data_IF_182905000594
#
_entry.id   IF_182905000594
#
_cell.length_a   1.000
_cell.length_b   1.000
_cell.length_c   1.000
_cell.angle_alpha   90.00
_cell.angle_beta   90.00
_cell.angle_gamma   90.00
#
_symmetry.space_group_name_H-M   'P 1'
#
loop_
_entity.id
_entity.type
_entity.pdbx_description
1 polymer ?
#
# COMPACT_ATOMS: atom_id res chain seq x y z
N UNK A 1 -6.42 6.05 17.27
CA UNK A 1 -5.85 6.18 16.05
C UNK A 1 -5.13 7.62 15.71
N UNK A 2 -6.23 8.45 16.29
CA UNK A 2 -6.08 9.89 15.31
C UNK A 2 -5.12 10.52 16.26
N UNK A 3 -4.02 10.14 17.49
CA UNK A 3 -3.12 10.91 18.39
C UNK A 3 -1.59 10.97 17.20
N UNK A 4 -1.43 10.38 16.68
CA UNK A 4 0.06 10.05 15.71
C UNK A 4 -0.04 10.41 14.54
N UNK A 5 -1.51 10.73 13.78
CA UNK A 5 -1.54 11.39 12.69
C UNK A 5 -1.71 12.65 12.78
N UNK A 6 -1.59 13.31 14.05
CA UNK A 6 -2.07 14.94 13.64
C UNK A 6 -0.31 15.57 14.01
N UNK A 7 0.63 14.47 14.31
CA UNK A 7 2.36 14.79 14.19
C UNK A 7 2.91 14.65 13.48
N UNK A 8 2.37 13.41 12.67
CA UNK A 8 3.27 12.80 11.58
C UNK A 8 2.55 12.56 10.56
N UNK A 9 0.71 12.71 10.62
CA UNK A 9 0.41 12.68 9.18
C UNK A 9 0.29 13.46 7.97
N UNK A 10 1.41 14.30 7.91
CA UNK A 10 1.54 15.07 6.96
C UNK A 10 2.68 14.03 6.22
N UNK A 11 3.35 13.67 6.72
CA UNK A 11 4.76 13.15 6.30
C UNK A 11 4.82 12.10 5.90
N UNK A 12 3.64 11.32 6.38
CA UNK A 12 3.94 9.49 5.48
C UNK A 12 2.02 9.58 4.84
N UNK A 13 2.28 9.05 3.58
CA UNK A 13 1.23 8.92 2.57
C UNK A 13 0.79 7.79 2.84
N UNK A 14 0.14 7.13 3.50
CA UNK A 14 -0.83 5.84 3.04
C UNK A 14 -1.02 5.48 1.56
N UNK A 15 -0.75 4.11 0.73
CA UNK A 15 -1.20 4.02 -0.50
C UNK A 15 -1.54 2.82 -0.57
N UNK A 16 -3.20 2.45 -0.75
CA UNK A 16 -3.41 1.14 -1.22
C UNK A 16 -3.31 0.88 -2.85
N UNK A 17 -2.89 -0.38 -3.67
CA UNK A 17 -2.62 -0.56 -4.63
C UNK A 17 -3.51 -1.41 -4.76
N UNK A 18 -4.48 -1.77 -5.70
CA UNK A 18 -5.51 -2.74 -6.28
C UNK A 18 -4.64 -3.68 -7.16
N UNK A 19 -4.56 -5.59 -6.70
CA UNK A 19 -4.18 -6.10 -7.97
C UNK A 19 -4.96 -7.08 -8.56
N UNK A 20 -6.21 -5.91 -8.83
CA UNK A 20 -7.36 -6.94 -9.53
C UNK A 20 -7.79 -6.00 -10.29
N UNK A 21 -7.67 -5.50 -11.13
CA UNK A 21 -8.56 -4.60 -11.90
C UNK A 21 -9.62 -4.89 -12.66
N UNK A 22 -9.93 -5.97 -13.03
CA UNK A 22 -10.86 -6.89 -13.10
C UNK A 22 -12.31 -6.51 -12.42
N UNK A 23 -11.95 -6.79 -10.70
CA UNK A 23 -12.82 -6.49 -10.18
C UNK A 23 -12.89 -5.03 -9.35
N UNK A 24 -11.87 -4.58 -9.78
CA UNK A 24 -11.50 -2.97 -8.50
C UNK A 24 -11.22 -2.14 -9.72
N UNK A 25 -12.66 -1.22 -9.92
CA UNK A 25 -13.03 -0.07 -9.96
C UNK A 25 -12.15 0.97 -9.44
N UNK A 26 -12.08 1.94 -9.65
CA UNK A 26 -11.96 3.25 -9.33
C UNK A 26 -13.26 4.23 -8.02
N UNK A 27 -14.18 3.38 -8.56
CA UNK A 27 -15.74 3.67 -7.81
C UNK A 27 -15.62 2.68 -6.60
N UNK A 28 -15.45 1.33 -7.01
CA UNK A 28 -15.53 0.44 -5.75
C UNK A 28 -13.94 0.72 -4.88
N UNK A 29 -13.07 0.71 -5.16
CA UNK A 29 -11.70 1.48 -4.54
C UNK A 29 -12.01 2.28 -3.80
N UNK A 30 -12.60 3.06 -4.12
CA UNK A 30 -12.82 4.27 -3.15
C UNK A 30 -13.87 3.99 -2.36
N UNK A 31 -15.11 3.17 -2.43
CA UNK A 31 -16.36 2.55 -1.64
C UNK A 31 -15.42 1.70 -0.40
N UNK A 32 -14.82 1.02 -1.09
CA UNK A 32 -14.10 -0.12 0.17
C UNK A 32 -13.14 0.88 1.09
N UNK A 33 -12.77 2.18 0.36
CA UNK A 33 -11.72 2.78 1.37
C UNK A 33 -12.23 3.47 2.18
N UNK A 34 -13.50 3.95 2.00
CA UNK A 34 -14.68 4.33 3.24
C UNK A 34 -14.14 4.10 4.76
N UNK A 35 -13.95 2.85 4.56
CA UNK A 35 -14.08 2.18 5.91
C UNK A 35 -12.67 2.04 6.70
N UNK A 36 -11.68 2.97 6.51
CA UNK A 36 -10.39 2.77 6.86
C UNK A 36 -10.00 4.25 6.63
N UNK A 37 -8.47 4.13 6.83
CA UNK A 37 -8.41 6.08 7.31
C UNK A 37 -8.75 6.63 5.92
N UNK A 38 -9.15 8.25 6.32
CA UNK A 38 -9.70 9.26 5.58
C UNK A 38 -8.30 9.30 4.80
N UNK A 39 -7.25 9.60 4.85
CA UNK A 39 -5.94 9.95 4.12
C UNK A 39 -5.46 8.86 3.22
N UNK A 40 -6.12 7.64 2.73
CA UNK A 40 -5.66 6.38 2.19
C UNK A 40 -6.38 6.64 0.83
N UNK A 41 -4.90 6.64 0.10
CA UNK A 41 -4.88 6.78 -1.25
C UNK A 41 -5.07 5.47 -1.94
N UNK A 42 -6.15 5.02 -2.82
CA UNK A 42 -6.74 4.09 -3.82
C UNK A 42 -5.96 4.30 -4.79
N UNK A 43 -5.12 3.40 -5.64
CA UNK A 43 -4.93 3.00 -6.43
C UNK A 43 -5.05 1.97 -7.42
N UNK A 44 -5.50 2.37 -8.96
CA UNK A 44 -6.04 1.21 -9.85
C UNK A 44 -6.10 1.33 -11.08
N UNK A 45 -6.20 0.74 -12.48
CA UNK A 45 -5.86 0.97 -13.33
C UNK A 45 -5.87 -0.52 -14.32
N UNK A 46 -5.50 0.21 -15.59
CA UNK A 46 -5.82 -0.84 -16.62
C UNK A 46 -4.95 -1.72 -16.01
N UNK A 47 -4.50 -3.47 -16.66
CA UNK A 47 -4.18 -4.51 -16.24
C UNK A 47 -3.08 -4.27 -16.85
N UNK A 48 -1.98 -3.50 -17.46
CA UNK A 48 -1.04 -3.94 -17.92
C UNK A 48 0.11 -2.50 -16.92
N UNK A 49 -0.93 -1.56 -16.12
CA UNK A 49 -0.23 -0.78 -15.14
C UNK A 49 -0.18 -1.20 -13.71
N UNK A 50 -1.34 -1.80 -13.49
CA UNK A 50 -1.28 -3.04 -12.09
C UNK A 50 -0.40 -4.61 -11.79
N UNK A 51 0.07 -5.26 -13.69
CA UNK A 51 0.64 -5.98 -13.58
C UNK A 51 2.39 -5.69 -14.16
N UNK A 52 2.75 -4.51 -13.80
CA UNK A 52 3.71 -3.75 -13.95
C UNK A 52 3.92 -3.18 -12.32
N UNK A 53 3.53 -2.70 -12.03
CA UNK A 53 3.62 -1.96 -10.61
C UNK A 53 3.79 -3.38 -9.27
N UNK A 54 2.48 -4.63 -10.31
CA UNK A 54 3.43 -5.49 -9.11
C UNK A 54 4.47 -6.57 -9.06
N UNK A 55 5.03 -6.41 -10.23
CA UNK A 55 6.20 -6.57 -10.81
C UNK A 55 7.01 -6.17 -10.33
N UNK A 56 7.18 -5.19 -9.72
CA UNK A 56 8.29 -3.62 -9.54
C UNK A 56 8.30 -3.84 -7.73
N UNK A 57 7.50 -4.78 -7.39
CA UNK A 57 7.19 -4.95 -5.96
C UNK A 57 7.42 -5.99 -5.43
N UNK A 58 7.68 -6.85 -6.45
CA UNK A 58 7.50 -8.44 -6.63
C UNK A 58 6.45 -9.12 -5.81
N UNK A 59 5.60 -8.54 -6.40
CA UNK A 59 4.21 -9.02 -5.72
C UNK A 59 3.54 -10.18 -7.19
N UNK A 60 3.77 -11.24 -6.60
CA UNK A 60 2.79 -12.38 -6.79
C UNK A 60 1.52 -12.02 -7.11
N UNK A 61 0.77 -11.92 -8.49
CA UNK A 61 -0.90 -12.32 -8.68
C UNK A 61 -1.62 -13.14 -9.59
N UNK A 62 -1.94 -13.74 -9.34
CA UNK A 62 -2.36 -14.75 -10.32
C UNK A 62 -4.24 -14.95 -10.21
N UNK A 63 -4.40 -14.83 -11.51
CA UNK A 63 -5.97 -15.04 -11.90
C UNK A 63 -5.78 -16.48 -11.67
N UNK A 64 -6.85 -16.91 -11.86
CA UNK A 64 -7.09 -18.65 -12.18
C UNK A 64 -7.50 -18.77 -13.89
N UNK A 65 -7.38 -19.20 -14.18
CA UNK A 65 -7.50 -19.68 -15.71
C UNK A 65 -8.97 -20.25 -15.42
N UNK A 66 -9.83 -19.45 -16.26
CA UNK A 66 -11.49 -20.29 -16.95
C UNK A 66 -12.42 -19.40 -15.60
N UNK A 67 -12.33 -18.44 -15.52
CA UNK A 67 -13.29 -17.55 -14.07
C UNK A 67 -14.30 -16.79 -15.00
N UNK A 68 -15.58 -17.19 -14.68
CA UNK A 68 -16.75 -16.34 -15.00
C UNK A 68 -16.49 -14.93 -14.23
N UNK A 69 -16.65 -14.03 -15.40
CA UNK A 69 -17.17 -12.39 -14.17
C UNK A 69 -18.04 -12.94 -13.25
N UNK A 70 -18.04 -13.62 -12.74
CA UNK A 70 -19.35 -13.79 -11.99
C UNK A 70 -18.50 -14.54 -10.87
N UNK A 71 -17.89 -15.15 -10.75
CA UNK A 71 -16.95 -16.70 -10.19
C UNK A 71 -15.74 -15.73 -9.69
N UNK A 72 -16.19 -16.10 -7.95
CA UNK A 72 -15.59 -15.58 -6.87
C UNK A 72 -14.46 -16.12 -6.96
N UNK A 73 -12.76 -15.30 -7.02
CA UNK A 73 -11.26 -16.40 -6.86
C UNK A 73 -10.55 -15.09 -6.24
N UNK A 74 -9.95 -16.28 -5.50
CA UNK A 74 -8.90 -15.74 -4.68
C UNK A 74 -7.50 -15.23 -5.84
N UNK A 75 -6.84 -14.01 -5.32
CA UNK A 75 -5.72 -13.54 -6.09
C UNK A 75 -4.87 -13.84 -4.88
N UNK A 76 -3.98 -14.39 -4.78
CA UNK A 76 -2.86 -15.09 -4.03
C UNK A 76 -1.95 -13.23 -4.05
N UNK A 77 -1.62 -12.86 -2.98
CA UNK A 77 -0.64 -11.10 -3.10
C UNK A 77 0.23 -11.43 -1.92
N UNK A 78 1.27 -10.72 -2.09
CA UNK A 78 1.88 -10.57 -0.80
C UNK A 78 1.33 -9.76 0.02
N UNK A 79 1.75 -10.25 1.57
CA UNK A 79 0.99 -9.70 2.68
C UNK A 79 1.64 -8.56 3.40
N UNK A 80 3.38 -7.83 2.79
CA UNK A 80 3.70 -6.56 2.61
C UNK A 80 3.69 -5.41 2.85
N UNK A 81 3.90 -4.84 4.03
CA UNK A 81 3.34 -3.34 3.47
C UNK A 81 4.99 -2.97 3.48
N UNK A 82 4.59 -1.62 1.77
CA UNK A 82 6.25 -1.40 1.62
C UNK A 82 6.40 0.44 2.21
N UNK A 83 7.65 0.64 2.73
CA UNK A 83 8.05 1.98 3.62
C UNK A 83 8.81 2.29 2.02
N UNK A 84 8.49 3.75 1.63
CA UNK A 84 9.14 4.45 0.53
C UNK A 84 9.84 5.72 1.18
N UNK A 85 10.63 5.61 0.51
CA UNK A 85 11.47 7.37 0.94
C UNK A 85 10.85 7.95 -0.12
N UNK A 86 10.94 9.25 0.19
CA UNK A 86 10.25 10.37 -0.61
C UNK A 86 10.88 10.39 -1.92
N UNK A 87 12.43 10.26 -2.19
CA UNK A 87 12.67 10.34 -3.37
C UNK A 87 12.18 9.30 -4.42
N UNK A 88 11.70 7.90 -3.81
CA UNK A 88 10.79 6.56 -4.81
C UNK A 88 11.60 4.85 -4.55
N UNK A 89 12.87 5.90 -3.37
CA UNK A 89 13.55 4.42 -2.88
C UNK A 89 12.81 3.59 -1.75
N UNK A 90 13.29 2.14 -1.81
CA UNK A 90 12.85 1.30 -1.12
C UNK A 90 13.88 1.60 0.27
N UNK A 91 12.77 1.62 1.30
CA UNK A 91 13.45 1.49 2.74
C UNK A 91 13.24 0.31 3.47
N UNK A 92 12.02 0.20 3.88
CA UNK A 92 11.54 -1.72 4.71
C UNK A 92 10.41 -2.16 4.33
N UNK A 93 10.27 -3.04 4.23
CA UNK A 93 8.93 -4.33 4.12
C UNK A 93 8.18 -4.80 5.21
N UNK A 94 7.77 -4.50 5.65
CA UNK A 94 6.77 -5.01 7.06
C UNK A 94 5.90 -6.19 6.64
N UNK A 95 5.95 -7.51 7.45
CA UNK A 95 5.26 -8.50 7.07
C UNK A 95 4.51 -8.84 7.92
N UNK A 96 3.44 -9.70 8.52
CA UNK A 96 2.64 -10.84 9.14
C UNK A 96 3.35 -10.54 10.71
N UNK A 97 4.71 -10.83 10.68
CA UNK A 97 4.96 -10.67 12.06
C UNK A 97 5.68 -9.34 12.68
N UNK A 98 5.11 -8.34 11.90
CA UNK A 98 5.35 -6.97 12.41
C UNK A 98 3.88 -6.42 13.13
N UNK A 99 3.99 -5.93 14.69
CA UNK A 99 3.04 -5.36 15.10
C UNK A 99 2.97 -3.48 14.45
N UNK A 100 1.74 -3.38 14.81
CA UNK A 100 1.02 -1.92 14.48
C UNK A 100 2.20 -0.98 15.09
N UNK A 101 2.37 -1.22 16.38
CA UNK A 101 3.68 -0.39 17.27
C UNK A 101 4.71 -0.58 16.96
N UNK A 102 5.30 -1.67 16.31
CA UNK A 102 6.76 -1.64 15.84
C UNK A 102 7.01 -0.87 14.63
N UNK A 103 5.62 -1.30 13.82
CA UNK A 103 5.78 -0.44 12.10
C UNK A 103 5.68 0.83 12.43
N UNK A 104 4.83 1.45 13.44
CA UNK A 104 4.48 3.03 13.81
C UNK A 104 6.26 3.58 14.27
N UNK A 105 6.72 2.87 15.16
CA UNK A 105 7.98 3.02 15.90
C UNK A 105 9.22 3.67 14.61
N UNK A 106 9.08 2.42 13.98
CA UNK A 106 10.11 2.04 12.24
C UNK A 106 9.89 3.09 11.85
N UNK A 107 8.90 3.84 11.32
CA UNK A 107 7.92 4.62 10.44
C UNK A 107 8.62 5.74 10.89
N UNK A 108 8.82 5.75 12.37
CA UNK A 108 9.05 7.74 13.04
C UNK A 108 10.30 7.60 13.06
N UNK A 109 11.27 6.34 12.92
CA UNK A 109 12.85 6.58 12.94
C UNK A 109 13.28 6.97 11.83
N UNK A 110 12.06 6.55 11.04
CA UNK A 110 13.20 6.64 9.34
C UNK A 110 12.67 7.98 9.09
N UNK A 111 11.40 8.69 9.38
CA UNK A 111 11.21 9.91 8.97
C UNK A 111 12.17 10.84 10.11
N UNK A 112 12.61 10.77 11.10
CA UNK A 112 13.20 11.83 12.01
C UNK A 112 14.64 11.80 11.36
N UNK A 113 15.30 10.51 10.70
CA UNK A 113 16.10 10.42 10.17
C UNK A 113 16.45 11.37 8.88
N UNK A 114 15.57 10.92 8.10
CA UNK A 114 15.57 11.46 6.75
C UNK A 114 15.36 13.53 6.83
N UNK A 115 14.26 13.79 8.22
CA UNK A 115 14.21 14.91 8.34
C UNK A 115 15.62 15.39 8.76
N UNK A 116 16.26 14.99 9.51
CA UNK A 116 17.66 15.63 9.84
C UNK A 116 18.48 15.53 8.66
N UNK A 117 18.42 14.44 8.15
CA UNK A 117 19.51 14.70 7.07
C UNK A 117 19.11 15.54 5.92
N UNK A 118 18.45 16.08 6.12
CA UNK A 118 17.75 17.34 4.72
C UNK A 118 18.08 18.68 5.52
N UNK A 119 18.53 18.80 6.52
CA UNK A 119 18.59 19.83 7.40
C UNK A 119 20.24 20.30 7.70
N UNK A 120 20.73 19.49 7.45
CA UNK A 120 22.52 19.60 7.42
C UNK A 120 22.66 19.56 5.92
#
# INVERSE_FOLDING_TARGET
>A
MHFQDAKLGQIVQPVFISCDPARDTTAQTRKYLEGFHPRMLGLTGPWENVKAACKVYRVYFSTPPNISPKDDYLVDHSIFMYLMDPNGEFVEAFGKNTTADQMADKVLHYTESYVQSKRN
#
